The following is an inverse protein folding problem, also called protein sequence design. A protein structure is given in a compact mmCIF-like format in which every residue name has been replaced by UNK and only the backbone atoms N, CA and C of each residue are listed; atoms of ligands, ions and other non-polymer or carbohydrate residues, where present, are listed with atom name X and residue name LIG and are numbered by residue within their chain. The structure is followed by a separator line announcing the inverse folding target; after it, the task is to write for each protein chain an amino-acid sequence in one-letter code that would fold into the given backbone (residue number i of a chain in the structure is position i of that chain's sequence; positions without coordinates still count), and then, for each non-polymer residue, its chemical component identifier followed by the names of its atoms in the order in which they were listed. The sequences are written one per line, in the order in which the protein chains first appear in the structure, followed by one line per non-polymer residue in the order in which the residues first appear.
data_IF_192223469334
#
_entry.id   IF_192223469334
#
_cell.length_a   1.000
_cell.length_b   1.000
_cell.length_c   1.000
_cell.angle_alpha   90.00
_cell.angle_beta   90.00
_cell.angle_gamma   90.00
#
_symmetry.space_group_name_H-M   'P 1'
#
loop_
_entity.id
_entity.type
_entity.pdbx_description
1 polymer ?
#
# COMPACT_ATOMS: atom_id res chain seq x y z
N UNK A 1 -0.37 4.88 16.47
CA UNK A 1 -0.39 3.97 15.41
C UNK A 1 -1.67 2.66 15.51
N UNK A 2 -1.13 1.67 16.80
CA UNK A 2 -1.88 0.69 17.10
C UNK A 2 -3.21 1.34 17.74
N UNK A 3 -3.39 1.98 18.91
CA UNK A 3 -4.18 3.01 19.16
C UNK A 3 -5.25 3.41 18.35
N UNK A 4 -4.72 4.20 16.96
CA UNK A 4 -5.61 4.98 16.37
C UNK A 4 -6.43 3.47 15.42
N UNK A 5 -5.38 2.51 14.44
CA UNK A 5 -6.20 1.15 14.34
C UNK A 5 -6.91 0.52 14.82
N UNK A 6 -7.18 0.44 16.20
CA UNK A 6 -8.26 0.23 17.18
C UNK A 6 -9.21 0.97 17.43
N UNK A 7 -9.30 2.31 17.40
CA UNK A 7 -10.04 3.47 17.07
C UNK A 7 -11.51 2.75 16.32
N UNK A 8 -12.44 3.76 16.48
CA UNK A 8 -13.80 3.70 15.99
C UNK A 8 -13.41 4.57 14.59
N UNK A 9 -12.75 5.28 14.44
CA UNK A 9 -12.65 6.30 13.08
C UNK A 9 -11.40 5.65 12.32
N UNK A 10 -10.49 4.61 12.88
CA UNK A 10 -9.32 3.66 12.38
C UNK A 10 -7.93 4.87 12.01
N UNK A 11 -7.88 5.93 11.89
CA UNK A 11 -7.47 7.43 11.72
C UNK A 11 -7.50 8.26 11.71
N UNK A 12 -6.53 9.24 11.64
CA UNK A 12 -6.05 10.65 12.44
C UNK A 12 -6.31 12.07 11.39
N UNK A 13 -7.49 12.60 11.24
CA UNK A 13 -7.51 13.93 10.76
C UNK A 13 -6.38 14.76 10.99
N UNK A 14 -5.62 14.65 11.99
CA UNK A 14 -4.48 15.62 12.34
C UNK A 14 -3.31 15.12 11.47
N UNK A 15 -3.52 13.88 11.49
CA UNK A 15 -1.88 13.64 10.74
C UNK A 15 -2.17 13.37 9.10
N UNK A 16 -3.94 14.00 8.57
CA UNK A 16 -3.75 13.79 7.48
C UNK A 16 -3.38 15.52 6.88
N UNK A 17 -3.53 16.59 7.80
CA UNK A 17 -2.85 17.49 7.47
C UNK A 17 -1.75 18.10 7.72
N UNK A 18 -0.99 17.57 8.71
CA UNK A 18 -0.08 17.21 8.71
C UNK A 18 1.13 16.78 7.38
N UNK A 19 0.49 15.63 6.82
CA UNK A 19 0.68 15.20 5.19
C UNK A 19 0.78 16.10 4.30
N UNK A 20 -0.58 16.75 4.13
CA UNK A 20 -0.79 18.42 3.68
C UNK A 20 0.38 19.32 3.67
N UNK A 21 0.79 19.77 4.72
CA UNK A 21 1.30 20.67 5.48
C UNK A 21 3.01 20.65 4.62
N UNK A 22 3.35 18.82 4.47
CA UNK A 22 4.78 18.40 4.26
C UNK A 22 4.82 18.28 2.52
N UNK A 23 3.24 18.83 2.32
CA UNK A 23 3.86 18.63 0.07
C UNK A 23 3.17 16.95 0.08
N UNK A 24 3.06 16.07 1.32
CA UNK A 24 3.48 14.51 0.82
C UNK A 24 2.04 13.91 -0.29
N UNK A 25 0.79 14.87 0.13
CA UNK A 25 -0.16 14.58 -0.47
C UNK A 25 -0.54 14.65 -2.18
N UNK A 26 0.65 15.47 -2.17
CA UNK A 26 0.57 16.63 -3.66
C UNK A 26 2.02 16.31 -4.43
N UNK A 27 2.94 15.16 -3.95
CA UNK A 27 4.17 15.29 -4.83
C UNK A 27 3.92 14.75 -6.36
N UNK A 28 3.35 14.07 -7.09
CA UNK A 28 3.05 14.58 -8.36
C UNK A 28 2.33 15.10 -8.91
N UNK A 29 2.00 16.07 -8.05
CA UNK A 29 0.59 17.24 -8.66
C UNK A 29 1.49 18.10 -9.39
N UNK A 30 1.07 18.92 -10.29
CA UNK A 30 2.02 20.23 -11.05
C UNK A 30 2.29 21.37 -10.18
N UNK A 31 3.23 21.60 -9.79
CA UNK A 31 3.59 22.97 -9.23
C UNK A 31 1.92 23.95 -9.69
N UNK A 32 2.01 24.18 -10.72
CA UNK A 32 0.83 25.28 -10.94
C UNK A 32 -0.68 25.21 -10.40
N UNK A 33 -1.07 23.42 -9.80
CA UNK A 33 -1.81 22.90 -9.00
C UNK A 33 -1.34 22.84 -7.72
N UNK A 34 -0.28 23.64 -7.08
CA UNK A 34 -0.20 23.68 -5.69
C UNK A 34 0.33 22.31 -5.07
N UNK A 35 1.18 21.14 -6.03
CA UNK A 35 2.05 20.35 -6.02
C UNK A 35 3.49 20.50 -5.76
N UNK A 36 4.10 19.45 -5.41
CA UNK A 36 6.02 19.49 -6.11
C UNK A 36 6.53 19.13 -7.29
N UNK A 37 5.39 19.11 -8.40
CA UNK A 37 5.93 18.77 -9.61
C UNK A 37 6.87 17.56 -10.18
N UNK A 38 6.87 16.83 -8.93
CA UNK A 38 7.95 15.66 -9.07
C UNK A 38 6.96 14.28 -10.01
N UNK A 39 8.10 12.97 -9.90
CA UNK A 39 7.06 11.61 -10.15
C UNK A 39 6.56 10.65 -8.96
N UNK A 40 6.44 9.69 -9.97
CA UNK A 40 5.75 8.63 -8.96
C UNK A 40 6.89 7.79 -8.39
N UNK A 41 8.41 8.36 -8.58
CA UNK A 41 9.21 7.49 -8.04
C UNK A 41 9.70 8.02 -6.49
N UNK A 42 9.31 9.43 -6.47
CA UNK A 42 8.93 10.23 -5.66
C UNK A 42 8.22 9.79 -4.36
N UNK A 43 6.99 9.63 -5.05
CA UNK A 43 5.72 8.82 -3.81
C UNK A 43 6.08 7.47 -3.81
N UNK A 44 6.88 6.52 -4.45
CA UNK A 44 7.34 5.28 -4.44
C UNK A 44 7.68 5.44 -2.88
N UNK A 45 8.74 6.15 -2.66
CA UNK A 45 9.61 6.56 -1.16
C UNK A 45 8.61 6.79 -0.14
N UNK A 46 7.50 7.54 -0.48
CA UNK A 46 6.67 7.62 0.35
C UNK A 46 5.93 6.27 0.74
N UNK A 47 5.31 5.41 -0.13
CA UNK A 47 4.46 4.29 0.51
C UNK A 47 5.74 3.42 0.77
N UNK A 48 7.16 3.48 0.61
CA UNK A 48 7.59 2.31 1.29
C UNK A 48 7.38 2.89 3.27
N UNK A 49 7.88 4.25 2.93
CA UNK A 49 8.01 4.89 4.46
C UNK A 49 6.61 4.55 5.27
N UNK A 50 5.81 4.49 4.97
CA UNK A 50 4.11 4.79 5.15
C UNK A 50 4.10 3.45 5.28
N UNK A 51 4.28 2.06 5.13
CA UNK A 51 4.61 1.02 4.73
C UNK A 51 5.24 0.54 6.15
N UNK A 52 6.48 1.08 6.44
CA UNK A 52 7.22 0.85 7.56
C UNK A 52 6.64 1.23 8.79
N UNK A 53 6.23 2.66 8.82
CA UNK A 53 5.40 3.60 9.96
C UNK A 53 4.07 2.46 10.30
N UNK A 54 3.14 1.83 9.39
CA UNK A 54 2.52 1.12 8.81
C UNK A 54 1.27 2.19 9.23
N UNK A 55 1.03 3.30 8.55
CA UNK A 55 0.37 4.67 8.53
C UNK A 55 -1.08 3.67 7.97
N UNK A 56 -2.36 3.97 9.10
CA UNK A 56 -3.52 3.74 8.85
C UNK A 56 -4.34 5.17 8.69
N UNK A 57 -4.95 5.12 7.28
CA UNK A 57 -5.43 6.65 6.97
C UNK A 57 -5.53 6.26 4.75
N UNK A 58 -6.22 7.39 4.43
CA UNK A 58 -6.57 7.16 2.94
C UNK A 58 -5.39 7.58 2.29
N UNK A 59 -4.04 7.49 2.59
CA UNK A 59 -3.16 7.64 1.77
C UNK A 59 -3.05 6.94 0.38
N UNK A 60 -3.02 5.23 0.71
CA UNK A 60 -2.83 4.82 -0.08
C UNK A 60 -4.60 4.87 -1.44
N UNK A 61 -5.49 5.25 -0.92
CA UNK A 61 -6.49 5.20 -1.54
C UNK A 61 -6.73 5.91 -2.28
N UNK A 62 -6.70 7.49 -1.99
CA UNK A 62 -6.18 9.26 -2.19
C UNK A 62 -5.34 9.35 -3.44
N UNK A 63 -4.07 8.66 -2.99
CA UNK A 63 -2.97 9.05 -3.47
C UNK A 63 -2.18 8.25 -4.65
N UNK A 64 -2.18 6.87 -4.79
CA UNK A 64 -2.34 5.95 -5.30
C UNK A 64 -3.47 5.21 -6.45
N UNK A 65 -5.05 5.63 -5.82
CA UNK A 65 -5.90 4.69 -6.65
C UNK A 65 -6.71 6.08 -7.25
N UNK A 66 -6.26 7.36 -6.84
CA UNK A 66 -7.07 8.05 -7.58
C UNK A 66 -6.75 9.95 -8.21
N UNK A 67 -5.59 10.02 -7.28
CA UNK A 67 -5.19 11.15 -7.79
C UNK A 67 -4.60 11.28 -9.43
N UNK A 68 -3.80 10.65 -9.92
CA UNK A 68 -3.27 10.61 -11.48
C UNK A 68 -4.80 11.06 -12.35
N UNK A 69 -6.22 10.44 -11.99
CA UNK A 69 -7.21 10.17 -13.07
C UNK A 69 -7.96 11.24 -12.69
N UNK A 70 -7.83 12.71 -11.44
CA UNK A 70 -8.37 13.55 -11.30
C UNK A 70 -8.22 14.97 -12.57
N UNK A 71 -8.72 15.79 -12.59
CA UNK A 71 -8.70 16.60 -13.15
C UNK A 71 -7.89 17.80 -12.03
N UNK A 72 -7.02 18.88 -12.86
CA UNK A 72 -6.02 19.80 -11.99
C UNK A 72 -6.85 20.11 -10.72
N UNK A 73 -8.29 21.11 -10.52
CA UNK A 73 -9.03 21.73 -10.11
C UNK A 73 -8.85 20.25 -8.65
N UNK A 74 -9.36 19.25 -8.93
CA UNK A 74 -9.66 17.83 -7.65
C UNK A 74 -8.31 17.60 -7.05
N UNK A 75 -7.02 17.68 -8.26
CA UNK A 75 -5.61 17.30 -7.71
C UNK A 75 -5.14 18.07 -6.70
N UNK A 76 -5.25 19.48 -7.00
CA UNK A 76 -5.21 20.62 -6.41
C UNK A 76 -5.86 20.58 -4.78
N UNK A 77 -7.14 20.47 -4.53
CA UNK A 77 -7.86 19.96 -3.52
C UNK A 77 -7.33 18.92 -2.37
N UNK A 78 -7.07 17.94 -3.53
CA UNK A 78 -6.00 17.00 -2.70
C UNK A 78 -4.93 16.87 -2.25
N UNK A 79 -4.19 18.27 -2.93
CA UNK A 79 -2.58 18.37 -2.97
C UNK A 79 -2.98 19.35 -1.43
N UNK A 80 -3.80 20.07 -1.13
CA UNK A 80 -4.07 20.82 0.07
C UNK A 80 -4.74 20.15 1.07
N UNK A 81 -5.00 19.23 1.35
CA UNK A 81 -5.37 17.92 2.19
C UNK A 81 -7.24 18.21 2.53
N UNK A 82 -7.49 19.04 0.96
CA UNK A 82 -9.10 19.60 1.61
C UNK A 82 -9.77 18.12 1.05
N UNK A 83 -9.54 17.20 0.18
CA UNK A 83 -10.14 16.31 -0.52
C UNK A 83 -9.64 15.21 0.10
N UNK A 84 -10.24 13.79 0.31
CA UNK A 84 -9.73 12.62 0.17
C UNK A 84 -10.66 11.80 -0.62
N UNK A 85 -10.37 11.05 -1.27
CA UNK A 85 -10.94 9.88 -2.11
C UNK A 85 -10.18 8.50 -1.66
N UNK A 86 -11.14 7.09 -2.94
CA UNK A 86 -10.85 6.05 -2.62
C UNK A 86 -11.32 6.02 -4.12
N UNK A 87 -11.44 4.37 -4.43
CA UNK A 87 -12.07 3.81 -5.25
C UNK A 87 -12.68 2.45 -5.58
N UNK A 88 -13.50 2.48 -6.12
CA UNK A 88 -14.16 1.18 -6.57
C UNK A 88 -13.96 0.54 -7.59
N UNK A 89 -12.99 -0.34 -8.00
CA UNK A 89 -12.27 -0.67 -9.19
C UNK A 89 -13.28 -1.37 -10.25
N UNK A 90 -13.24 -2.65 -9.30
CA UNK A 90 -14.16 -3.83 -9.72
C UNK A 90 -15.25 -4.42 -8.79
N UNK A 91 -16.17 -3.57 -8.62
CA UNK A 91 -17.90 -3.77 -7.85
C UNK A 91 -17.72 -3.25 -7.11
N UNK A 92 -17.91 -3.26 -5.68
CA UNK A 92 -18.45 -2.46 -5.00
C UNK A 92 -18.05 -2.19 -3.79
N UNK A 93 -16.36 -2.97 -3.57
CA UNK A 93 -15.17 -2.80 -2.29
C UNK A 93 -14.24 -1.37 -2.76
N UNK A 94 -14.47 -1.22 -1.79
CA UNK A 94 -13.50 0.57 -1.35
C UNK A 94 -12.53 0.43 -0.40
N UNK A 95 -10.80 0.68 -0.47
CA UNK A 95 -10.31 1.04 0.63
C UNK A 95 -10.92 2.08 1.49
N UNK A 96 -10.64 2.18 3.07
CA UNK A 96 -10.96 3.71 3.43
C UNK A 96 -12.28 4.11 3.25
N UNK A 97 -13.41 3.50 2.88
CA UNK A 97 -14.64 4.12 2.71
C UNK A 97 -15.15 5.32 3.66
N UNK A 98 -14.62 4.80 5.20
CA UNK A 98 -15.23 6.45 6.04
C UNK A 98 -14.38 7.02 6.24
N UNK A 99 -13.38 6.63 5.72
CA UNK A 99 -12.20 7.78 5.57
C UNK A 99 -12.14 8.87 4.72
N UNK A 100 -13.08 8.78 3.36
CA UNK A 100 -13.28 9.42 2.63
C UNK A 100 -14.35 10.33 2.08
N UNK A 101 -14.38 11.26 1.58
CA UNK A 101 -15.65 11.52 0.83
C UNK A 101 -16.44 11.62 -0.61
N UNK A 102 -15.61 11.00 -1.31
CA UNK A 102 -15.72 10.68 -2.61
C UNK A 102 -15.25 8.89 -3.16
N UNK A 103 -15.84 8.72 -3.71
CA UNK A 103 -14.91 7.11 -4.31
C UNK A 103 -15.58 7.41 -6.45
N UNK A 104 -14.02 7.40 -6.60
CA UNK A 104 -13.97 6.98 -8.26
C UNK A 104 -14.64 5.35 -8.88
N UNK A 105 -15.05 5.53 -9.40
CA UNK A 105 -15.96 4.08 -10.11
C UNK A 105 -15.99 3.84 -11.48
N UNK A 106 -16.12 3.18 -12.03
CA UNK A 106 -16.25 2.50 -13.43
C UNK A 106 -17.32 2.46 -14.09
N UNK A 107 -18.30 3.17 -15.21
CA UNK A 107 -19.56 2.42 -15.62
C UNK A 107 -19.34 2.94 -16.84
N UNK A 108 -20.12 2.07 -18.08
CA UNK A 108 -20.11 2.90 -19.04
C UNK A 108 -18.85 3.59 -20.16
N UNK A 109 -17.71 3.09 -19.98
CA UNK A 109 -16.82 3.58 -20.40
C UNK A 109 -16.02 4.76 -19.92
N UNK A 110 -16.52 5.01 -18.53
CA UNK A 110 -16.35 6.82 -17.93
C UNK A 110 -16.07 6.51 -16.65
N UNK A 111 -15.12 7.49 -15.46
CA UNK A 111 -15.21 7.44 -14.46
C UNK A 111 -15.63 8.35 -13.78
N UNK A 112 -16.73 8.20 -12.85
CA UNK A 112 -17.53 8.63 -12.55
C UNK A 112 -17.21 9.39 -10.99
N UNK A 113 -17.25 10.65 -10.12
CA UNK A 113 -17.52 10.75 -8.58
C UNK A 113 -18.85 10.28 -7.79
N UNK A 114 -18.61 9.93 -7.06
CA UNK A 114 -20.15 9.56 -6.22
C UNK A 114 -19.60 9.72 -4.98
N UNK A 115 -20.67 10.17 -4.25
CA UNK A 115 -20.24 9.94 -2.55
C UNK A 115 -19.79 8.88 -1.92
N UNK A 116 -19.02 9.15 -0.75
CA UNK A 116 -18.62 7.74 -0.15
C UNK A 116 -19.95 7.12 0.77
N UNK A 117 -20.97 6.37 0.31
CA UNK A 117 -21.88 6.02 1.18
C UNK A 117 -21.58 4.70 1.39
N UNK A 118 -22.15 3.91 2.21
CA UNK A 118 -21.75 2.79 2.37
C UNK A 118 -22.54 1.74 3.30
N UNK A 119 -21.46 0.75 3.62
CA UNK A 119 -21.57 -0.45 4.81
C UNK A 119 -19.93 -0.42 5.07
N UNK A 120 -19.15 -0.58 6.25
CA UNK A 120 -17.96 -0.81 6.20
C UNK A 120 -18.00 -2.90 6.59
N UNK A 121 -16.77 -3.17 6.18
CA UNK A 121 -17.20 -4.58 6.05
C UNK A 121 -15.62 -4.82 6.95
N UNK A 122 -15.90 -6.15 7.62
CA UNK A 122 -15.22 -6.70 8.78
C UNK A 122 -13.71 -7.26 7.75
N UNK A 123 -12.73 -6.65 8.07
CA UNK A 123 -11.65 -6.85 7.69
C UNK A 123 -10.82 -7.27 8.75
N UNK A 124 -9.65 -8.02 8.48
CA UNK A 124 -8.54 -8.89 9.40
C UNK A 124 -7.80 -7.45 9.57
N UNK A 125 -6.91 -6.55 8.35
CA UNK A 125 -6.26 -5.43 8.82
C UNK A 125 -7.26 -4.53 9.32
N UNK A 126 -7.13 -4.30 10.55
CA UNK A 126 -7.52 -2.73 11.20
C UNK A 126 -7.12 -0.92 10.94
N UNK A 127 -5.53 -1.16 10.23
CA UNK A 127 -5.35 -0.18 9.42
C UNK A 127 -5.44 0.13 8.39
N UNK A 128 -6.29 -0.68 7.64
CA UNK A 128 -6.38 -0.40 6.18
C UNK A 128 -8.32 -1.36 5.91
N UNK A 129 -9.01 -0.48 6.41
CA UNK A 129 -10.02 -0.67 6.06
C UNK A 129 -10.76 -1.10 4.74
N UNK A 130 -12.22 -1.60 4.39
CA UNK A 130 -12.70 -1.49 3.32
C UNK A 130 -14.09 -1.24 4.01
N UNK A 131 -14.70 -1.16 2.96
CA UNK A 131 -16.44 -0.80 2.85
C UNK A 131 -17.15 -0.99 1.41
N UNK A 132 -18.42 -1.67 1.87
CA UNK A 132 -19.07 -1.89 0.41
C UNK A 132 -19.99 -0.76 0.27
N UNK A 133 -19.74 -0.28 -1.27
CA UNK A 133 -20.83 1.34 -1.73
C UNK A 133 -22.37 0.73 -1.85
N UNK A 134 -23.39 1.68 -1.43
CA UNK A 134 -24.53 1.56 -1.54
C UNK A 134 -24.06 1.52 -3.22
N UNK A 135 -25.74 1.08 -3.59
CA UNK A 135 -26.33 1.33 -5.11
C UNK A 135 -25.43 2.54 -5.96
N UNK A 136 -24.19 1.98 -7.04
CA UNK A 136 -23.75 3.19 -7.12
C UNK A 136 -25.10 3.56 -8.27
N UNK A 137 -25.84 4.80 -8.09
CA UNK A 137 -26.50 5.61 -9.14
C UNK A 137 -26.53 7.14 -9.43
N UNK A 138 -25.85 7.73 -10.67
CA UNK A 138 -25.81 8.85 -10.65
C UNK A 138 -24.46 8.90 -10.76
N UNK A 139 -23.64 10.24 -10.10
CA UNK A 139 -22.32 10.55 -10.19
C UNK A 139 -21.75 11.64 -10.95
N UNK A 140 -20.90 12.57 -10.86
CA UNK A 140 -20.52 13.23 -11.93
C UNK A 140 -19.26 12.80 -13.00
N UNK A 141 -19.14 12.68 -14.10
CA UNK A 141 -17.98 12.20 -14.92
C UNK A 141 -16.54 12.78 -15.22
N UNK A 142 -15.84 12.51 -14.64
CA UNK A 142 -14.23 12.82 -14.19
C UNK A 142 -13.42 12.53 -15.13
N UNK A 143 -12.97 11.40 -15.85
CA UNK A 143 -12.31 10.81 -16.79
C UNK A 143 -12.66 9.63 -17.72
N UNK A 144 -12.04 9.45 -18.64
CA UNK A 144 -12.43 8.34 -19.51
C UNK A 144 -11.90 7.00 -18.92
N UNK A 145 -12.64 6.13 -18.97
CA UNK A 145 -12.26 4.46 -18.50
C UNK A 145 -10.54 4.20 -18.66
N UNK A 146 -10.33 4.91 -19.79
CA UNK A 146 -8.96 4.40 -20.23
C UNK A 146 -8.00 4.73 -19.23
N UNK A 147 -7.81 5.38 -18.35
CA UNK A 147 -7.14 6.40 -17.01
C UNK A 147 -7.01 5.01 -15.76
N UNK A 148 -8.09 3.97 -16.04
CA UNK A 148 -8.12 2.68 -14.91
C UNK A 148 -7.07 1.45 -15.86
N UNK A 149 -6.52 1.23 -16.48
CA UNK A 149 -5.18 0.97 -16.79
C UNK A 149 -4.13 1.41 -15.82
N UNK A 150 -3.53 2.71 -15.95
CA UNK A 150 -2.81 2.88 -15.01
C UNK A 150 -2.77 3.25 -13.53
N UNK A 151 -4.39 4.04 -13.30
CA UNK A 151 -4.56 3.93 -12.04
C UNK A 151 -3.97 2.22 -11.50
N UNK A 152 -5.03 1.16 -12.13
CA UNK A 152 -4.36 -0.06 -11.54
C UNK A 152 -2.56 -0.27 -11.66
N UNK A 153 -2.06 -0.16 -12.38
CA UNK A 153 -0.56 0.03 -12.42
C UNK A 153 0.20 0.78 -11.49
N UNK A 154 -0.57 2.03 -11.28
CA UNK A 154 0.48 2.72 -9.64
C UNK A 154 0.14 2.41 -8.76
N UNK A 155 -0.98 1.66 -8.33
CA UNK A 155 -1.61 1.19 -7.43
C UNK A 155 -1.10 -0.15 -6.90
N UNK A 156 -0.75 -1.00 -8.01
CA UNK A 156 -0.03 -2.18 -8.11
C UNK A 156 1.51 -1.85 -7.08
N UNK A 157 2.05 -0.78 -8.48
CA UNK A 157 3.73 -0.94 -8.09
C UNK A 157 3.93 -0.05 -6.14
N UNK A 158 2.72 1.58 -6.33
CA UNK A 158 2.17 1.67 -4.72
C UNK A 158 2.64 0.16 -3.65
N UNK A 159 1.86 -1.14 -3.80
CA UNK A 159 1.28 -1.91 -2.83
C UNK A 159 2.96 -2.65 -2.37
N UNK A 160 4.01 -2.53 -3.75
CA UNK A 160 4.84 -3.55 -3.49
C UNK A 160 5.58 -2.51 -3.03
N UNK A 161 5.91 -1.32 -2.84
CA UNK A 161 6.70 -0.44 -2.20
C UNK A 161 6.50 -0.22 -0.58
N UNK A 162 5.18 -0.29 -0.52
CA UNK A 162 4.38 -0.54 1.08
C UNK A 162 4.98 -1.72 1.29
N UNK A 163 4.80 -3.04 0.77
CA UNK A 163 5.25 -4.47 1.04
C UNK A 163 6.64 -4.04 1.89
N UNK A 164 7.54 -3.56 0.97
CA UNK A 164 9.22 -3.25 0.67
C UNK A 164 9.33 -2.76 2.44
N UNK A 165 8.31 -1.42 2.79
CA UNK A 165 8.42 -0.77 4.11
C UNK A 165 7.87 -1.96 5.07
N UNK A 166 6.32 -2.40 5.20
CA UNK A 166 6.22 -3.75 5.69
C UNK A 166 7.76 -4.68 6.69
N UNK A 167 8.32 -5.20 5.28
CA UNK A 167 8.96 -6.08 5.08
C UNK A 167 10.51 -5.69 5.67
N UNK A 168 11.11 -4.26 5.62
CA UNK A 168 12.17 -3.63 6.66
C UNK A 168 11.52 -3.91 8.27
N UNK A 169 10.09 -3.10 8.27
CA UNK A 169 10.08 -3.17 9.91
C UNK A 169 10.05 -4.18 10.39
N UNK A 170 9.65 -5.02 9.95
CA UNK A 170 9.61 -6.76 10.32
C UNK A 170 11.20 -7.15 10.71
N UNK A 171 11.93 -7.24 9.90
CA UNK A 171 13.27 -7.34 9.81
C UNK A 171 13.62 -6.47 11.22
N UNK A 172 13.71 -5.45 10.93
CA UNK A 172 14.70 -4.69 11.99
C UNK A 172 14.11 -4.84 13.21
N UNK A 173 12.74 -5.12 13.81
CA UNK A 173 12.20 -5.41 14.72
C UNK A 173 13.07 -6.89 15.13
N UNK A 174 12.80 -7.55 14.65
CA UNK A 174 13.29 -9.06 14.41
C UNK A 174 15.03 -9.24 14.88
N UNK A 175 16.05 -8.44 14.19
CA UNK A 175 17.40 -8.32 14.17
C UNK A 175 17.53 -7.69 15.54
N UNK A 176 16.80 -6.55 16.31
CA UNK A 176 16.68 -6.15 17.32
C UNK A 176 16.81 -6.93 18.62
N UNK A 177 15.27 -7.60 18.46
CA UNK A 177 14.87 -8.78 19.40
C UNK A 177 16.00 -10.04 19.46
N UNK A 178 16.70 -10.40 18.15
CA UNK A 178 17.35 -11.35 18.69
C UNK A 178 18.97 -10.77 18.69
N UNK A 179 19.35 -9.56 18.68
CA UNK A 179 20.32 -8.99 19.72
C UNK A 179 20.15 -9.11 21.16
N UNK A 180 19.26 -9.29 21.98
CA UNK A 180 19.13 -8.52 23.11
C UNK A 180 18.14 -9.54 23.96
N UNK A 181 16.77 -10.71 23.08
CA UNK A 181 16.68 -11.75 23.78
C UNK A 181 18.06 -12.96 23.90
N UNK A 182 17.46 -13.59 25.28
CA UNK A 182 18.86 -14.52 25.94
C UNK A 182 18.09 -15.82 25.61
N UNK A 183 18.49 -16.75 25.85
CA UNK A 183 18.30 -18.58 25.72
C UNK A 183 19.74 -18.70 25.82
N UNK A 184 19.30 -20.21 26.82
CA UNK A 184 20.46 -20.75 26.77
C UNK A 184 21.83 -20.02 27.39
N UNK A 185 21.83 -18.77 28.08
CA UNK A 185 22.75 -18.30 28.86
C UNK A 185 23.35 -17.24 27.31
N UNK A 186 22.48 -16.76 26.27
CA UNK A 186 23.09 -15.82 25.33
C UNK A 186 22.34 -15.47 24.31
N UNK A 187 22.70 -14.51 23.77
CA UNK A 187 21.27 -14.18 22.23
C UNK A 187 21.03 -15.00 21.45
N UNK A 188 19.90 -15.06 21.33
CA UNK A 188 19.48 -16.01 20.27
C UNK A 188 19.67 -15.57 18.72
N UNK A 189 20.29 -14.58 18.58
CA UNK A 189 20.83 -13.98 17.15
C UNK A 189 22.09 -14.87 16.96
N UNK A 190 22.99 -15.54 18.04
CA UNK A 190 24.20 -15.95 17.97
C UNK A 190 23.95 -17.72 17.32
N UNK A 191 22.90 -18.06 17.31
CA UNK A 191 22.15 -19.38 16.73
C UNK A 191 22.16 -19.21 15.23
N UNK A 192 22.85 -20.25 14.40
CA UNK A 192 22.42 -19.79 12.84
C UNK A 192 20.98 -20.25 12.42
N UNK A 193 19.97 -21.08 13.27
CA UNK A 193 18.69 -21.13 13.15
C UNK A 193 17.71 -19.93 12.86
N UNK A 194 18.76 -19.08 13.81
CA UNK A 194 18.03 -17.48 13.70
C UNK A 194 18.50 -16.57 12.85
N UNK A 195 20.24 -16.69 13.01
CA UNK A 195 20.50 -15.81 11.74
C UNK A 195 20.38 -15.62 10.68
N UNK A 196 20.85 -17.18 10.32
CA UNK A 196 20.48 -17.56 8.75
C UNK A 196 19.02 -17.00 8.53
N UNK A 197 18.09 -17.65 9.10
CA UNK A 197 16.80 -16.70 8.77
C UNK A 197 16.77 -15.28 8.79
N UNK A 198 16.99 -14.58 9.31
CA UNK A 198 16.86 -13.07 9.42
C UNK A 198 18.23 -12.77 7.86
N UNK A 199 19.41 -13.41 7.25
CA UNK A 199 19.90 -13.03 6.40
C UNK A 199 19.24 -13.63 5.42
N UNK A 200 18.32 -14.34 4.99
CA UNK A 200 17.70 -14.65 3.98
C UNK A 200 16.43 -13.73 3.90
N UNK A 201 15.83 -13.38 4.99
CA UNK A 201 14.18 -12.08 5.42
C UNK A 201 14.94 -10.81 4.91
N UNK A 202 16.70 -11.05 5.05
CA UNK A 202 17.49 -9.11 4.43
C UNK A 202 17.12 -9.37 2.91
N UNK A 203 17.82 -10.79 2.39
CA UNK A 203 17.72 -10.77 0.72
C UNK A 203 16.93 -10.25 0.04
N UNK A 204 15.35 -11.55 0.22
CA UNK A 204 14.21 -11.26 0.57
C UNK A 204 13.95 -9.80 0.18
N UNK A 205 13.53 -9.23 1.41
CA UNK A 205 13.13 -7.65 1.02
C UNK A 205 14.05 -6.65 0.32
N UNK A 206 15.54 -6.68 -0.06
CA UNK A 206 16.53 -6.30 -0.78
C UNK A 206 16.17 -6.46 -2.61
N UNK A 207 15.74 -7.69 -2.74
CA UNK A 207 14.88 -8.61 -4.03
C UNK A 207 13.50 -7.84 -4.48
N UNK A 208 12.99 -7.47 -3.27
CA UNK A 208 11.68 -6.99 -3.07
C UNK A 208 11.78 -5.38 -3.39
N UNK A 209 12.49 -4.58 -2.77
CA UNK A 209 13.06 -3.40 -3.01
C UNK A 209 13.31 -3.02 -4.64
N UNK A 210 14.14 -3.73 -4.98
CA UNK A 210 14.90 -3.60 -6.17
C UNK A 210 13.44 -3.44 -7.43
N UNK A 211 13.01 -4.88 -7.24
CA UNK A 211 11.75 -4.98 -8.46
C UNK A 211 10.14 -3.80 -8.29
N UNK A 212 10.60 -3.09 -7.23
CA UNK A 212 9.44 -2.48 -6.52
C UNK A 212 9.95 -0.83 -7.19
N UNK A 213 10.72 -0.37 -7.02
CA UNK A 213 11.52 0.46 -7.58
C UNK A 213 11.79 0.61 -9.31
N UNK A 214 11.86 -0.98 -9.72
CA UNK A 214 11.44 -0.57 -11.23
C UNK A 214 10.17 -0.58 -11.73
N UNK A 215 9.49 -0.93 -11.07
CA UNK A 215 8.09 -0.77 -11.38
C UNK A 215 7.71 0.69 -11.03
N UNK A 216 8.04 1.29 -10.00
CA UNK A 216 7.81 3.02 -10.21
C UNK A 216 8.34 3.28 -10.91
N UNK A 217 9.44 3.13 -11.23
CA UNK A 217 10.12 3.80 -12.22
C UNK A 217 9.59 4.25 -13.58
N UNK A 218 9.17 2.64 -14.25
CA UNK A 218 8.77 2.21 -15.22
C UNK A 218 6.93 2.75 -15.46
N UNK A 219 6.40 2.80 -14.06
CA UNK A 219 5.00 3.58 -14.43
C UNK A 219 5.83 5.14 -14.40
N UNK A 220 6.24 5.33 -13.79
CA UNK A 220 6.54 7.46 -13.84
C UNK A 220 6.74 7.47 -15.38
N UNK A 221 7.78 6.53 -16.03
CA UNK A 221 8.08 7.14 -17.30
C UNK A 221 7.26 6.34 -18.38
N UNK A 222 6.19 6.06 -18.33
CA UNK A 222 4.90 5.37 -19.23
C UNK A 222 5.99 4.25 -19.74
N UNK A 223 6.99 3.65 -19.00
CA UNK A 223 7.29 2.73 -20.14
C UNK A 223 6.40 1.77 -21.05
N UNK A 224 6.90 0.95 -22.10
CA UNK A 224 5.86 0.23 -22.52
C UNK A 224 5.67 -1.16 -21.89
N UNK A 225 6.77 -1.62 -20.84
CA UNK A 225 7.19 -3.22 -20.08
C UNK A 225 6.82 -2.68 -19.01
N UNK A 226 6.35 -1.39 -18.65
CA UNK A 226 5.55 -1.11 -16.42
C UNK A 226 4.64 -2.26 -16.11
N UNK A 227 3.06 -2.48 -17.01
CA UNK A 227 2.61 -4.06 -16.88
C UNK A 227 3.56 -4.99 -16.67
N UNK A 228 5.02 -5.64 -17.57
CA UNK A 228 5.26 -6.80 -17.00
C UNK A 228 6.47 -6.32 -15.36
N UNK A 229 6.71 -5.00 -15.36
CA UNK A 229 7.66 -4.59 -14.31
C UNK A 229 6.35 -5.06 -12.86
N UNK A 230 5.75 -4.12 -13.16
CA UNK A 230 4.92 -3.94 -12.13
C UNK A 230 4.28 -5.24 -11.60
N UNK A 231 3.39 -6.60 -12.39
CA UNK A 231 3.25 -7.84 -11.95
C UNK A 231 4.26 -8.38 -11.56
N UNK A 232 5.69 -7.73 -11.78
CA UNK A 232 6.95 -8.78 -11.09
C UNK A 232 6.88 -8.45 -9.68
N UNK A 233 6.87 -7.07 -9.61
CA UNK A 233 7.28 -6.15 -8.22
C UNK A 233 5.66 -6.34 -7.48
N UNK A 234 4.42 -6.94 -7.46
CA UNK A 234 3.82 -7.27 -6.87
C UNK A 234 3.22 -8.63 -6.04
N UNK A 235 3.90 -9.64 -7.55
CA UNK A 235 3.48 -10.72 -7.21
C UNK A 235 4.86 -11.30 -5.67
N UNK A 236 5.97 -10.37 -6.34
CA UNK A 236 7.46 -10.96 -5.30
C UNK A 236 7.53 -10.13 -3.95
N UNK A 237 7.39 -8.59 -4.04
CA UNK A 237 7.37 -8.33 -2.78
C UNK A 237 5.78 -8.28 -1.84
N UNK A 238 4.77 -8.84 -2.41
CA UNK A 238 3.94 -9.08 -1.47
C UNK A 238 4.02 -10.09 -1.00
N UNK A 239 4.83 -10.78 -1.65
CA UNK A 239 4.80 -12.90 -1.07
C UNK A 239 6.01 -12.40 0.24
N UNK A 240 7.52 -11.62 -0.71
CA UNK A 240 8.45 -11.38 0.21
C UNK A 240 7.89 -10.71 1.75
N UNK A 241 6.98 -9.49 1.57
CA UNK A 241 6.48 -8.89 2.88
C UNK A 241 5.63 -10.01 4.08
N UNK A 242 4.67 -10.86 3.51
CA UNK A 242 4.45 -12.26 3.91
C UNK A 242 5.19 -13.43 4.53
N UNK A 243 6.20 -13.86 3.90
CA UNK A 243 7.55 -14.21 4.22
C UNK A 243 8.23 -13.91 5.55
N UNK A 244 8.61 -12.36 5.45
CA UNK A 244 9.22 -11.56 6.26
C UNK A 244 8.51 -11.52 7.36
N UNK A 245 7.28 -11.67 7.58
CA UNK A 245 6.45 -11.46 8.64
C UNK A 245 6.18 -12.38 9.29
N UNK A 246 6.26 -13.56 8.95
CA UNK A 246 5.96 -14.67 9.62
C UNK A 246 7.25 -15.09 10.06
N UNK A 247 8.48 -15.19 9.30
CA UNK A 247 10.19 -15.37 9.91
C UNK A 247 10.26 -14.81 11.50
N UNK A 248 9.87 -12.81 11.44
CA UNK A 248 9.41 -12.15 12.64
C UNK A 248 8.82 -12.56 13.81
N UNK A 249 7.73 -13.00 13.42
CA UNK A 249 6.41 -13.76 14.02
C UNK A 249 7.45 -14.74 14.76
N UNK A 250 8.05 -15.54 13.93
CA UNK A 250 8.72 -16.66 14.56
C UNK A 250 9.89 -16.80 15.29
N UNK A 251 10.43 -15.71 15.26
CA UNK A 251 11.59 -14.97 15.64
C UNK A 251 11.46 -14.71 17.55
N UNK A 252 10.39 -14.23 17.24
CA UNK A 252 9.64 -13.23 18.90
C UNK A 252 9.06 -14.39 19.58
N UNK A 253 8.47 -15.51 18.40
CA UNK A 253 7.97 -16.17 19.83
C UNK A 253 6.80 -16.13 19.90
N UNK A 254 6.27 -16.55 21.61
CA UNK A 254 4.99 -16.31 21.73
C UNK A 254 4.79 -14.57 21.85
N UNK A 255 5.17 -13.57 21.83
CA UNK A 255 4.84 -12.00 22.02
C UNK A 255 4.82 -12.26 20.66
N UNK A 256 5.71 -12.56 19.81
CA UNK A 256 5.14 -12.25 18.25
C UNK A 256 3.57 -12.22 17.59
N UNK A 257 2.90 -13.33 18.57
CA UNK A 257 1.32 -13.79 18.63
C UNK A 257 0.48 -12.79 18.99
N UNK A 258 0.87 -12.10 20.42
CA UNK A 258 -0.16 -11.17 21.36
C UNK A 258 -0.53 -10.47 20.39
N UNK A 259 -1.54 -9.47 21.23
CA UNK A 259 -1.86 -8.07 20.48
C UNK A 259 -0.98 -6.62 21.09
N UNK A 260 -0.07 -7.25 22.03
CA UNK A 260 0.64 -6.39 22.36
C UNK A 260 1.92 -5.81 21.51
N UNK A 261 2.23 -6.67 20.48
CA UNK A 261 3.54 -6.67 19.85
C UNK A 261 2.91 -6.15 18.32
N UNK A 262 3.40 -5.36 17.97
CA UNK A 262 2.78 -4.31 16.52
C UNK A 262 3.25 -5.80 14.95
N UNK A 263 4.47 -6.67 15.24
CA UNK A 263 4.09 -7.54 13.99
C UNK A 263 2.51 -8.50 13.51
N UNK A 264 1.80 -8.84 14.36
CA UNK A 264 0.76 -9.57 13.92
C UNK A 264 0.19 -8.09 12.72
N UNK A 265 0.30 -6.95 13.04
CA UNK A 265 -0.49 -6.05 12.63
C UNK A 265 0.72 -6.06 11.18
N UNK A 266 2.10 -5.68 10.87
CA UNK A 266 2.31 -5.92 9.87
C UNK A 266 2.05 -6.59 9.05
N UNK A 267 1.57 -8.16 10.04
CA UNK A 267 1.54 -9.49 9.26
C UNK A 267 -0.17 -9.04 7.95
N UNK A 268 -1.10 -8.39 9.09
CA UNK A 268 -2.00 -8.60 8.38
C UNK A 268 -2.40 -7.57 7.41
N UNK A 269 -1.37 -5.77 6.97
CA UNK A 269 -1.25 -5.45 6.32
C UNK A 269 -0.50 -5.88 5.31
N UNK A 270 0.40 -6.76 5.37
CA UNK A 270 1.10 -7.71 4.41
C UNK A 270 0.02 -8.48 3.55
N UNK A 271 -0.82 -9.53 3.91
CA UNK A 271 -1.47 -10.37 3.50
C UNK A 271 -2.67 -9.59 3.04
N UNK A 272 -2.97 -8.24 3.45
CA UNK A 272 -4.12 -6.84 2.43
C UNK A 272 -3.27 -7.08 1.67
N UNK A 273 -2.13 -6.78 1.22
CA UNK A 273 -1.46 -6.00 0.23
C UNK A 273 -1.29 -7.15 -1.12
N UNK A 274 -1.05 -8.52 -0.37
CA UNK A 274 -0.89 -9.69 -1.13
C UNK A 274 -1.84 -9.51 -1.97
N UNK A 275 -3.34 -9.47 -1.27
CA UNK A 275 -4.71 -9.90 -1.32
C UNK A 275 -5.44 -8.99 -2.49
N UNK A 276 -5.15 -7.69 -2.86
CA UNK A 276 -5.70 -6.52 -3.50
C UNK A 276 -5.60 -6.66 -5.09
N UNK A 277 -5.87 -6.70 -5.80
CA UNK A 277 -6.04 -7.19 -7.52
C UNK A 277 -5.27 -8.46 -7.71
N UNK A 278 -5.45 -9.15 -6.63
CA UNK A 278 -4.87 -10.56 -7.21
C UNK A 278 -3.70 -11.31 -5.82
N UNK A 279 -3.91 -12.14 -6.03
CA UNK A 279 -2.68 -12.84 -5.66
C UNK A 279 -1.30 -13.51 -6.59
N UNK A 280 -0.17 -13.29 -6.25
CA UNK A 280 0.84 -13.87 -7.19
C UNK A 280 0.81 -14.55 -8.14
N UNK A 281 -0.20 -16.13 -8.16
CA UNK A 281 -0.53 -16.32 -9.14
C UNK A 281 -1.32 -15.98 -10.43
N UNK A 282 -1.75 -14.89 -10.35
CA UNK A 282 -2.19 -13.96 -11.24
C UNK A 282 -1.26 -13.49 -12.00
N UNK A 283 -0.33 -12.59 -11.13
CA UNK A 283 0.75 -11.70 -11.93
C UNK A 283 1.25 -12.37 -12.64
N UNK A 284 2.14 -13.70 -11.75
CA UNK A 284 2.76 -14.66 -12.73
C UNK A 284 2.50 -14.95 -14.14
N UNK A 285 0.95 -15.28 -13.94
CA UNK A 285 0.42 -15.84 -15.39
C UNK A 285 0.73 -14.59 -16.33
N UNK A 286 0.38 -13.12 -15.93
CA UNK A 286 0.46 -12.26 -16.79
C UNK A 286 2.12 -12.14 -17.14
N UNK A 287 2.81 -12.36 -15.89
CA UNK A 287 4.41 -12.18 -16.80
C UNK A 287 4.92 -13.61 -17.57
N UNK A 288 4.30 -14.67 -17.46
CA UNK A 288 4.36 -15.86 -18.60
C UNK A 288 3.83 -15.74 -19.84
N UNK A 289 2.71 -14.88 -19.98
CA UNK A 289 1.85 -14.36 -21.13
C UNK A 289 2.99 -13.43 -22.33
N UNK A 290 3.33 -12.35 -21.61
CA UNK A 290 4.38 -11.16 -21.64
C UNK A 290 5.71 -11.48 -22.24
N UNK A 291 6.03 -12.80 -21.80
CA UNK A 291 7.18 -13.57 -22.04
C UNK A 291 7.51 -14.59 -22.94
N UNK A 292 6.43 -14.92 -23.40
CA UNK A 292 5.74 -16.39 -24.50
C UNK A 292 5.10 -15.84 -25.31
N UNK A 293 4.61 -15.02 -25.48
CA UNK A 293 3.88 -14.16 -26.71
C UNK A 293 4.50 -13.11 -27.66
#
# INVERSE_FOLDING_TARGET
MAELADSEEGWDPASWHELAELGWLGVSVPEEHGGAGLGFVEEAVLFEELGRALYPGPYFATVALVLSALPPELQAEVARGEARWSAALDGELAPDLASVERILTARDGQLYAVPAEGQMVATTDGTRRLGRLAAITGGEPVASADALAQIRLRALAALACEAVGIATRALELSVDYAKTREQFGRPIGVYQAVSHGLADAYVETELARSLAYWAAWSVAENAENAPLAVAAAKAYACDAAVSVCERAIQTHGGIGFTWEHVLHRLYKRAQWNQAYEGFAPAHRAQIAAALLN
#
